data_IF_353808629463
#
_entry.id   IF_353808629463
#
_cell.length_a   1.000
_cell.length_b   1.000
_cell.length_c   1.000
_cell.angle_alpha   90.00
_cell.angle_beta   90.00
_cell.angle_gamma   90.00
#
_symmetry.space_group_name_H-M   'P 1'
#
loop_
_entity.id
_entity.type
_entity.pdbx_description
1 polymer ?
#
# COMPACT_ATOMS: atom_id res chain seq x y z
N UNK A 1 -21.37 20.06 3.98
CA UNK A 1 -20.45 20.66 3.09
C UNK A 1 -19.22 20.17 3.93
N UNK A 2 -18.82 20.91 5.08
CA UNK A 2 -17.18 20.27 5.32
C UNK A 2 -16.53 18.62 5.56
N UNK A 3 -17.92 18.25 5.92
CA UNK A 3 -17.47 16.31 6.20
C UNK A 3 -17.82 15.60 4.80
N UNK A 4 -18.24 16.53 3.86
CA UNK A 4 -17.83 15.99 1.99
C UNK A 4 -16.70 16.20 1.86
N UNK A 5 -15.89 17.20 2.38
CA UNK A 5 -14.44 17.49 1.93
C UNK A 5 -13.46 17.01 2.66
N UNK A 6 -14.21 16.26 4.03
CA UNK A 6 -13.20 15.97 4.62
C UNK A 6 -12.95 14.24 4.13
N UNK A 7 -14.80 13.84 3.72
CA UNK A 7 -14.54 12.03 3.11
C UNK A 7 -13.56 12.10 1.90
N UNK A 8 -13.45 13.20 1.12
CA UNK A 8 -12.71 13.66 -0.12
C UNK A 8 -11.24 13.69 0.09
N UNK A 9 -10.89 14.05 1.41
CA UNK A 9 -9.23 14.11 1.66
C UNK A 9 -8.93 13.12 2.09
N UNK A 10 -10.09 12.03 2.72
CA UNK A 10 -9.62 10.67 3.55
C UNK A 10 -9.25 9.88 2.14
N UNK A 11 -10.67 9.35 1.26
CA UNK A 11 -10.20 8.77 -0.04
C UNK A 11 -8.70 9.11 -0.80
N UNK A 12 -8.73 10.33 -0.86
CA UNK A 12 -7.46 11.02 -1.87
C UNK A 12 -6.18 10.49 -0.88
N UNK A 13 -5.70 10.63 0.18
CA UNK A 13 -5.10 10.18 0.96
C UNK A 13 -4.82 8.98 0.47
N UNK A 14 -5.83 7.97 0.82
CA UNK A 14 -5.87 6.68 0.50
C UNK A 14 -5.68 6.27 -0.51
N UNK A 15 -6.00 6.65 -1.66
CA UNK A 15 -5.28 6.35 -2.83
C UNK A 15 -3.56 7.03 -3.32
N UNK A 16 -3.02 7.85 -2.65
CA UNK A 16 -1.66 8.10 -2.51
C UNK A 16 -0.49 7.36 -1.66
N UNK A 17 -1.40 6.80 -0.83
CA UNK A 17 -0.98 6.34 0.12
C UNK A 17 -0.14 4.88 -0.67
N UNK A 18 -1.60 4.01 -1.38
CA UNK A 18 -0.78 2.77 -2.05
C UNK A 18 -0.22 3.13 -3.26
N UNK A 19 -0.49 4.34 -4.42
CA UNK A 19 -0.05 4.30 -5.44
C UNK A 19 1.17 5.11 -5.80
N UNK A 20 2.07 5.69 -4.40
CA UNK A 20 2.88 6.25 -4.31
C UNK A 20 3.99 5.51 -3.46
N UNK A 21 3.45 3.90 -3.30
CA UNK A 21 4.98 3.47 -2.22
C UNK A 21 5.62 2.60 -3.59
N UNK A 22 6.52 1.95 -2.52
CA UNK A 22 8.10 1.73 -3.66
C UNK A 22 7.34 0.52 -4.17
N UNK A 23 6.47 -0.34 -3.72
CA UNK A 23 5.99 -1.52 -3.53
C UNK A 23 5.33 -1.14 -5.32
N UNK A 24 4.34 0.06 -5.50
CA UNK A 24 3.59 0.06 -6.80
C UNK A 24 4.83 1.04 -7.43
N UNK A 25 5.47 1.08 -7.11
CA UNK A 25 6.74 1.79 -8.19
C UNK A 25 7.40 0.37 -8.98
N UNK A 26 7.69 -0.50 -7.63
CA UNK A 26 8.88 -1.69 -8.32
C UNK A 26 7.77 -2.85 -9.63
N UNK A 27 6.26 -2.75 -9.47
CA UNK A 27 5.61 -3.56 -10.11
C UNK A 27 5.35 -2.56 -11.58
N UNK A 28 5.10 -0.95 -11.54
CA UNK A 28 5.01 -0.45 -12.67
C UNK A 28 6.08 0.09 -13.66
N UNK A 29 7.40 -0.26 -12.92
CA UNK A 29 8.56 -0.27 -13.31
C UNK A 29 9.26 -1.69 -13.93
N UNK A 30 8.29 -2.59 -13.35
CA UNK A 30 8.80 -4.25 -13.81
C UNK A 30 10.49 -4.64 -13.58
N UNK A 31 10.77 -3.94 -12.43
CA UNK A 31 11.89 -4.14 -12.15
C UNK A 31 12.08 -6.06 -11.63
N UNK A 32 10.53 -6.62 -11.18
CA UNK A 32 10.29 -7.82 -11.23
C UNK A 32 10.90 -8.91 -11.82
N UNK A 33 11.00 -8.16 -13.79
CA UNK A 33 11.38 -9.01 -14.47
C UNK A 33 13.28 -9.36 -14.45
N UNK A 34 13.54 -8.79 -13.14
CA UNK A 34 14.85 -9.19 -12.73
C UNK A 34 15.01 -10.49 -12.41
N UNK A 35 16.70 -11.30 -12.33
CA UNK A 35 16.79 -11.76 -11.27
C UNK A 35 16.50 -11.65 -9.95
N UNK A 36 16.29 -12.63 -9.11
CA UNK A 36 15.41 -12.43 -7.89
C UNK A 36 14.78 -14.11 -7.74
N UNK A 37 14.05 -14.04 -6.29
CA UNK A 37 13.91 -15.21 -5.84
C UNK A 37 12.38 -15.12 -5.99
N UNK A 38 11.68 -16.08 -6.91
CA UNK A 38 10.61 -16.43 -7.05
C UNK A 38 9.29 -16.71 -6.62
N UNK A 39 9.66 -16.98 -4.98
CA UNK A 39 8.49 -16.71 -4.00
C UNK A 39 8.74 -15.80 -3.30
N UNK A 40 9.28 -14.78 -3.50
CA UNK A 40 9.14 -13.16 -3.30
C UNK A 40 8.75 -12.27 -4.06
N UNK A 41 9.05 -12.95 -5.65
CA UNK A 41 8.09 -12.18 -6.35
C UNK A 41 6.95 -12.36 -6.45
N UNK A 42 6.73 -13.39 -6.30
CA UNK A 42 5.05 -14.26 -5.95
C UNK A 42 4.36 -13.07 -5.16
N UNK A 43 4.68 -13.39 -3.76
CA UNK A 43 4.55 -12.71 -2.32
C UNK A 43 4.20 -11.30 -3.03
N UNK A 44 5.36 -10.32 -3.49
CA UNK A 44 5.02 -8.83 -3.92
C UNK A 44 4.05 -8.95 -4.87
N UNK A 45 3.87 -9.23 -6.06
CA UNK A 45 2.68 -9.52 -6.76
C UNK A 45 1.26 -9.70 -6.28
N UNK A 46 0.88 -10.38 -5.06
CA UNK A 46 -0.33 -10.34 -4.71
C UNK A 46 -0.38 -9.06 -3.47
N UNK A 47 0.82 -8.76 -2.73
CA UNK A 47 0.15 -7.49 -2.58
C UNK A 47 0.34 -6.22 -3.02
N UNK A 48 0.66 -6.37 -3.97
CA UNK A 48 0.67 -5.04 -4.85
C UNK A 48 -0.77 -5.21 -5.55
N UNK A 49 -1.73 -6.06 -5.95
CA UNK A 49 -2.54 -6.82 -6.66
C UNK A 49 -3.86 -6.06 -5.88
N UNK A 50 -3.65 -6.18 -4.22
CA UNK A 50 -4.14 -6.07 -2.86
C UNK A 50 -4.94 -4.78 -3.08
N UNK A 51 -3.04 -3.81 -3.27
CA UNK A 51 -3.21 -2.27 -3.24
C UNK A 51 -4.15 -1.71 -4.02
N UNK A 52 -3.67 -2.41 -5.53
CA UNK A 52 -3.93 -1.82 -7.04
C UNK A 52 -5.69 -1.78 -6.42
N UNK A 53 -6.71 -3.10 -5.99
CA UNK A 53 -7.47 -2.93 -5.78
C UNK A 53 -7.70 -2.11 -4.42
N UNK A 54 -7.42 -1.63 -3.67
CA UNK A 54 -7.87 -0.48 -2.90
C UNK A 54 -8.03 0.81 -3.60
N UNK A 55 -6.63 1.41 -4.63
CA UNK A 55 -6.67 2.27 -5.36
C UNK A 55 -8.21 2.41 -6.04
N UNK A 56 -8.51 1.68 -6.56
CA UNK A 56 -9.75 1.33 -7.64
C UNK A 56 -11.16 1.46 -7.16
N UNK A 57 -11.00 0.70 -5.70
CA UNK A 57 -12.22 1.34 -4.79
C UNK A 57 -12.43 2.75 -4.51
N UNK A 58 -11.19 3.21 -3.79
CA UNK A 58 -11.15 4.15 -3.51
C UNK A 58 -11.42 5.32 -4.63
N UNK A 59 -10.76 5.21 -5.64
CA UNK A 59 -11.69 6.04 -6.85
C UNK A 59 -12.62 5.89 -8.02
N UNK A 60 -13.34 4.77 -7.57
CA UNK A 60 -14.77 4.27 -8.10
C UNK A 60 -15.76 5.62 -6.73
N UNK A 61 -15.69 5.29 -5.71
CA UNK A 61 -15.87 5.97 -4.98
C UNK A 61 -15.82 7.41 -4.79
N UNK A 62 -14.53 8.26 -4.91
CA UNK A 62 -14.39 9.36 -5.63
C UNK A 62 -15.35 10.00 -6.32
N UNK A 63 -15.03 9.28 -8.12
CA UNK A 63 -15.87 9.10 -8.92
C UNK A 63 -17.71 9.40 -8.71
N UNK A 64 -17.83 8.95 -7.63
CA UNK A 64 -19.40 8.62 -8.11
C UNK A 64 -19.75 9.86 -7.07
N UNK A 65 -19.07 10.64 -6.10
CA UNK A 65 -19.21 11.50 -5.06
C UNK A 65 -18.96 13.12 -6.05
N UNK A 66 -18.64 12.64 -7.23
CA UNK A 66 -18.09 13.78 -8.48
C UNK A 66 -16.99 14.41 -7.47
N UNK A 67 -15.75 14.01 -7.07
CA UNK A 67 -14.53 14.49 -6.15
C UNK A 67 -13.72 14.18 -7.93
N UNK A 68 -12.51 15.16 -7.41
CA UNK A 68 -11.39 14.75 -8.43
C UNK A 68 -10.82 13.65 -7.67
N UNK A 69 -10.22 13.02 -8.84
CA UNK A 69 -9.15 12.31 -8.49
C UNK A 69 -7.45 13.19 -8.12
N UNK A 70 -7.24 12.15 -7.29
CA UNK A 70 -5.39 12.50 -6.92
C UNK A 70 -4.60 12.48 -7.99
N UNK A 71 -3.96 13.33 -8.24
CA UNK A 71 -2.88 12.78 -8.55
C UNK A 71 -1.58 12.61 -7.96
N UNK A 72 -0.47 11.50 -8.26
CA UNK A 72 0.16 11.15 -7.48
C UNK A 72 1.64 10.69 -7.96
N UNK A 73 3.03 11.19 -8.17
CA UNK A 73 3.91 11.26 -8.61
C UNK A 73 4.96 10.00 -7.53
N UNK A 74 5.85 9.26 -8.15
CA UNK A 74 6.90 8.59 -7.22
C UNK A 74 7.84 9.96 -6.61
N UNK A 75 8.48 9.54 -5.71
CA UNK A 75 9.83 10.11 -5.73
C UNK A 75 10.84 9.58 -6.25
N UNK A 76 11.48 10.91 -6.76
CA UNK A 76 12.75 10.15 -7.39
C UNK A 76 13.82 9.64 -7.24
N UNK A 77 13.97 9.38 -6.13
CA UNK A 77 14.68 8.58 -4.81
C UNK A 77 14.14 7.04 -5.36
N UNK A 78 12.97 6.55 -6.00
CA UNK A 78 12.93 5.56 -5.91
C UNK A 78 13.56 4.97 -7.44
N UNK A 79 14.02 5.55 -8.83
CA UNK A 79 14.82 5.35 -9.88
C UNK A 79 16.57 5.00 -9.56
N UNK A 80 16.78 5.14 -7.80
CA UNK A 80 18.12 4.12 -8.16
C UNK A 80 17.92 3.16 -7.52
N UNK A 81 16.96 2.49 -7.52
CA UNK A 81 16.85 0.94 -7.28
C UNK A 81 16.38 -0.13 -8.32
N UNK A 82 16.49 0.33 -9.81
CA UNK A 82 16.48 -0.23 -11.43
C UNK A 82 17.64 -1.55 -11.18
N UNK A 83 18.75 -1.48 -10.84
CA UNK A 83 19.88 -2.75 -10.62
C UNK A 83 20.12 -3.40 -9.03
N UNK A 84 19.07 -2.89 -8.36
CA UNK A 84 18.91 -3.47 -6.73
C UNK A 84 17.91 -4.72 -6.82
N UNK A 85 18.80 -5.86 -5.69
CA UNK A 85 18.37 -7.09 -5.85
C UNK A 85 17.18 -6.93 -5.03
N UNK A 86 15.88 -7.29 -5.17
CA UNK A 86 14.64 -7.29 -4.13
C UNK A 86 14.50 -7.84 -3.01
N UNK A 87 15.36 -8.73 -2.93
CA UNK A 87 15.74 -9.58 -1.65
C UNK A 87 16.44 -8.36 -0.97
N UNK A 88 17.54 -7.70 -1.59
CA UNK A 88 18.19 -6.56 -0.81
C UNK A 88 16.97 -5.34 -0.24
N UNK A 89 16.31 -4.78 -0.92
CA UNK A 89 15.26 -4.01 -0.78
C UNK A 89 14.24 -4.75 0.21
N UNK A 90 13.92 -5.24 0.95
CA UNK A 90 12.76 -6.34 1.21
C UNK A 90 13.33 -4.98 2.62
N UNK A 91 13.75 -5.35 3.79
CA UNK A 91 13.54 -4.23 4.36
C UNK A 91 13.28 -3.25 4.64
N UNK A 92 13.66 -2.61 3.28
CA UNK A 92 12.87 -1.00 3.10
C UNK A 92 12.04 -1.18 2.85
N UNK A 93 11.31 -1.79 1.92
CA UNK A 93 10.21 -2.57 1.55
C UNK A 93 8.95 -2.41 3.24
N UNK A 94 9.19 -3.08 3.49
CA UNK A 94 8.65 -3.74 4.94
C UNK A 94 8.91 -2.11 6.04
N UNK A 95 9.79 -1.67 6.28
CA UNK A 95 9.77 -0.53 6.54
C UNK A 95 8.81 1.13 6.31
N UNK A 96 8.75 0.83 4.75
CA UNK A 96 8.22 1.97 4.26
C UNK A 96 6.61 1.71 4.50
N UNK A 97 6.40 -0.20 4.42
CA UNK A 97 4.79 -0.59 4.49
C UNK A 97 4.31 -0.39 5.99
N UNK A 98 5.47 -0.24 7.02
CA UNK A 98 5.44 0.11 8.47
C UNK A 98 4.63 1.40 8.77
N UNK A 99 5.24 2.02 7.97
CA UNK A 99 4.74 3.95 7.99
C UNK A 99 3.49 4.02 7.23
N UNK A 100 3.17 3.20 6.29
CA UNK A 100 1.95 3.76 5.82
C UNK A 100 0.65 3.18 6.34
N UNK A 101 1.19 2.24 7.51
CA UNK A 101 -0.13 1.13 8.25
C UNK A 101 -0.50 2.45 9.00
N UNK A 102 0.98 2.78 9.83
CA UNK A 102 0.50 3.54 10.89
C UNK A 102 -0.18 4.88 9.93
N UNK A 103 0.08 5.47 8.85
CA UNK A 103 -0.92 7.07 8.49
C UNK A 103 -2.06 5.92 8.28
N UNK A 104 -2.84 4.68 7.58
CA UNK A 104 -3.87 4.10 7.20
C UNK A 104 -5.15 4.40 8.69
N UNK A 105 -3.77 3.79 10.16
CA UNK A 105 -4.65 4.36 10.95
C UNK A 105 -5.07 6.02 11.64
N UNK A 106 -4.09 5.90 11.22
CA UNK A 106 -4.92 8.31 11.37
C UNK A 106 -5.79 8.51 10.13
N UNK A 107 -5.83 8.01 8.82
CA UNK A 107 -7.21 7.67 8.29
C UNK A 107 -8.41 7.14 8.82
N UNK A 108 -8.12 5.73 9.29
CA UNK A 108 -9.71 5.31 10.12
C UNK A 108 -9.81 6.21 10.89
N UNK A 109 -9.17 6.61 11.71
CA UNK A 109 -9.83 7.87 12.81
C UNK A 109 -10.32 8.95 12.43
N UNK A 110 -10.10 9.59 11.28
CA UNK A 110 -10.47 10.72 10.56
C UNK A 110 -11.41 9.98 9.62
N UNK A 111 -11.65 8.76 9.31
CA UNK A 111 -12.76 8.39 8.46
C UNK A 111 -14.51 7.96 9.43
N UNK A 112 -13.69 7.66 10.81
CA UNK A 112 -14.98 6.99 12.03
C UNK A 112 -15.36 8.33 12.34
N UNK A 113 -14.94 9.56 12.50
CA UNK A 113 -15.29 10.70 12.84
C UNK A 113 -16.12 11.56 11.72
N UNK A 114 -15.99 11.21 10.76
CA UNK A 114 -16.82 11.64 9.31
C UNK A 114 -18.03 10.64 9.41
N UNK A 115 -17.88 9.25 9.45
CA UNK A 115 -19.67 8.73 10.31
C UNK A 115 -20.23 8.79 11.00
N UNK A 116 -20.10 9.45 11.59
CA UNK A 116 -20.72 10.22 12.96
C UNK A 116 -21.26 11.33 12.74
N UNK A 117 -21.29 12.15 11.10
CA UNK A 117 -21.95 13.19 10.97
C UNK A 117 -22.96 13.47 9.71
N UNK A 118 -22.29 12.04 8.98
CA UNK A 118 -23.29 11.72 7.92
C UNK A 118 -23.84 10.63 7.30
N UNK A 119 -23.81 9.68 8.12
CA UNK A 119 -24.41 8.41 8.14
C UNK A 119 -24.20 7.13 7.27
N UNK A 120 -24.60 6.55 6.78
CA UNK A 120 -24.04 5.22 5.82
C UNK A 120 -23.50 5.82 4.20
N UNK A 121 -23.26 6.73 3.88
CA UNK A 121 -22.60 7.08 3.00
C UNK A 121 -21.63 7.16 3.01
N UNK A 122 -20.95 7.83 4.37
CA UNK A 122 -19.58 8.14 5.06
C UNK A 122 -19.35 6.37 5.47
N UNK A 123 -20.03 5.94 5.46
CA UNK A 123 -19.53 4.75 6.07
C UNK A 123 -18.66 3.40 4.89
N UNK A 124 -19.18 3.53 4.08
CA UNK A 124 -17.94 2.63 2.79
C UNK A 124 -16.73 3.09 3.19
N UNK A 125 -16.68 4.70 3.05
CA UNK A 125 -15.18 4.99 3.15
C UNK A 125 -13.97 4.42 4.60
N UNK A 126 -15.16 4.50 5.64
CA UNK A 126 -14.27 4.14 6.97
C UNK A 126 -14.13 2.66 6.94
N UNK A 127 -15.40 1.66 6.28
CA UNK A 127 -14.76 0.24 5.97
C UNK A 127 -13.62 0.23 5.14
N UNK A 128 -13.46 0.30 3.79
CA UNK A 128 -12.43 0.45 2.71
C UNK A 128 -11.13 0.89 3.48
N UNK A 129 -11.54 1.65 4.87
CA UNK A 129 -10.09 1.93 5.33
C UNK A 129 -9.44 0.67 6.25
N UNK A 130 -10.81 0.31 7.20
CA UNK A 130 -10.68 -1.20 7.59
C UNK A 130 -9.88 -1.95 7.44
N UNK A 131 -10.71 -2.10 6.02
CA UNK A 131 -10.53 -3.33 5.19
C UNK A 131 -8.37 -2.93 4.51
N UNK A 132 -7.99 -2.12 4.36
CA UNK A 132 -6.93 -1.53 3.61
C UNK A 132 -5.67 -1.78 4.85
N UNK A 133 -6.26 -1.89 6.27
CA UNK A 133 -5.76 -1.94 7.35
C UNK A 133 -5.37 -3.59 7.78
N UNK A 134 -6.18 -4.02 7.94
CA UNK A 134 -6.38 -5.41 7.91
C UNK A 134 -5.30 -6.00 7.01
N UNK A 135 -5.95 -5.78 5.97
CA UNK A 135 -4.61 -6.20 4.60
C UNK A 135 -3.48 -6.05 4.64
N UNK A 136 -2.76 -4.21 4.81
CA UNK A 136 -1.60 -4.65 5.27
C UNK A 136 -0.64 -5.25 6.12
N UNK A 137 -1.68 -5.26 7.57
CA UNK A 137 -1.45 -6.28 8.65
C UNK A 137 -1.06 -7.64 8.31
N UNK A 138 -1.62 -7.90 7.35
CA UNK A 138 -1.16 -9.45 6.60
C UNK A 138 -0.22 -9.14 5.72
N UNK A 139 0.09 -8.42 5.10
CA UNK A 139 1.08 -8.08 3.49
C UNK A 139 2.30 -7.99 4.70
N UNK A 140 2.43 -6.91 6.10
CA UNK A 140 3.50 -7.75 6.89
C UNK A 140 4.02 -8.46 7.48
N UNK A 141 3.16 -9.37 7.47
CA UNK A 141 3.25 -10.88 7.80
C UNK A 141 3.89 -11.62 7.14
N UNK A 142 3.43 -11.27 6.21
CA UNK A 142 3.85 -12.15 4.48
C UNK A 142 5.31 -12.00 4.39
N UNK A 143 5.16 -10.39 4.47
CA UNK A 143 6.98 -10.37 4.07
C UNK A 143 8.10 -10.25 5.00
N UNK A 144 7.82 -10.55 6.24
CA UNK A 144 8.23 -10.58 7.31
C UNK A 144 8.87 -12.16 7.51
N UNK A 145 8.00 -12.94 6.86
CA UNK A 145 8.14 -14.15 6.58
C UNK A 145 8.95 -14.41 5.44
N UNK A 146 8.95 -13.72 4.39
CA UNK A 146 9.82 -13.94 2.87
C UNK A 146 11.20 -13.64 3.68
N UNK A 147 11.63 -12.98 4.54
CA UNK A 147 12.97 -12.00 4.97
C UNK A 147 12.91 -12.65 6.07
N UNK A 148 12.85 -13.68 6.69
CA UNK A 148 12.68 -14.66 7.95
C UNK A 148 13.67 -15.83 6.85
N UNK A 149 12.48 -15.97 5.61
CA UNK A 149 13.16 -17.20 4.79
C UNK A 149 14.46 -17.39 4.15
N UNK A 150 14.39 -16.02 3.74
CA UNK A 150 15.89 -15.66 2.75
C UNK A 150 17.19 -15.48 3.61
N UNK A 151 17.30 -14.75 4.77
CA UNK A 151 18.04 -15.11 6.31
C UNK A 151 18.37 -16.68 6.45
N UNK A 152 17.31 -17.67 6.40
CA UNK A 152 17.88 -18.59 6.94
C UNK A 152 18.47 -19.37 5.28
N UNK A 153 17.92 -19.58 4.49
CA UNK A 153 18.71 -19.55 3.55
C UNK A 153 20.59 -19.74 3.14
N UNK A 154 20.61 -18.09 3.99
CA UNK A 154 22.06 -17.98 3.41
C UNK A 154 22.89 -18.21 4.18
N UNK A 155 22.11 -18.55 5.64
CA UNK A 155 22.87 -19.03 6.86
C UNK A 155 23.01 -20.63 6.38
N UNK A 156 22.29 -21.30 5.55
CA UNK A 156 22.51 -22.79 5.31
C UNK A 156 23.49 -23.00 3.75
N UNK A 157 23.88 -22.30 3.20
CA UNK A 157 24.89 -22.00 2.08
C UNK A 157 25.77 -21.70 2.66
N UNK A 158 26.08 -21.08 3.74
CA UNK A 158 27.74 -20.77 3.73
C UNK A 158 28.67 -22.30 4.52
N UNK A 159 29.81 -22.59 3.70
CA UNK A 159 30.70 -23.79 4.40
C UNK A 159 31.09 -23.66 5.63
#
# INVERSE_FOLDING_TARGET
MASKQNEEVVLSRLVRLFRQSPLMYLSESNIWTYRGDESLKLTLVDVVSDHQNFVDRAETILVAEQFELPQSFFPLAFTGWHDVDLAFLLPTLIADLEKREKSLQILRDHADGIVGQRGSAAGKTAELVREAISAVEGHLDMLRQQEKRLKNNVTTTAP
#
